data_IF_199434801406
#
_entry.id   IF_199434801406
#
_cell.length_a   1.000
_cell.length_b   1.000
_cell.length_c   1.000
_cell.angle_alpha   90.00
_cell.angle_beta   90.00
_cell.angle_gamma   90.00
#
_symmetry.space_group_name_H-M   'P 1'
#
loop_
_entity.id
_entity.type
_entity.pdbx_description
1 polymer ?
#
# COMPACT_ATOMS: atom_id res chain seq x y z
N UNK A 1 76.81 10.45 -20.54
CA UNK A 1 76.10 10.11 -21.38
C UNK A 1 74.98 10.26 -20.67
N UNK A 2 73.85 11.04 -20.50
CA UNK A 2 72.09 10.87 -20.78
C UNK A 2 71.48 10.52 -19.74
N UNK A 3 71.04 12.06 -19.12
CA UNK A 3 69.81 12.90 -19.27
C UNK A 3 68.24 12.38 -17.98
N UNK A 4 68.31 13.27 -17.41
CA UNK A 4 66.82 13.04 -16.79
C UNK A 4 65.82 12.62 -15.96
N UNK A 5 64.99 12.76 -15.09
CA UNK A 5 64.53 14.00 -14.78
C UNK A 5 63.30 13.57 -13.60
N UNK A 6 63.13 14.06 -12.52
CA UNK A 6 61.83 14.51 -12.25
C UNK A 6 60.91 13.33 -11.45
N UNK A 7 59.73 13.43 -10.65
CA UNK A 7 59.00 14.27 -10.32
C UNK A 7 58.43 13.72 -8.82
N UNK A 8 58.21 14.30 -7.98
CA UNK A 8 56.82 14.91 -6.86
C UNK A 8 56.03 14.44 -7.31
N UNK A 9 55.01 13.96 -6.22
CA UNK A 9 53.34 14.20 -6.40
C UNK A 9 53.19 12.62 -7.04
N UNK A 10 51.70 12.21 -6.53
CA UNK A 10 50.48 12.48 -5.40
C UNK A 10 49.80 11.45 -5.39
N UNK A 11 48.77 11.56 -3.98
CA UNK A 11 47.60 10.81 -4.15
C UNK A 11 47.04 10.27 -5.29
N UNK A 12 46.66 9.29 -4.55
CA UNK A 12 45.41 8.70 -4.85
C UNK A 12 44.99 7.49 -3.83
N UNK A 13 44.53 7.84 -2.76
CA UNK A 13 43.48 7.01 -2.10
C UNK A 13 42.31 7.52 -2.60
N UNK A 14 42.64 6.21 -3.33
CA UNK A 14 40.71 5.36 -3.84
C UNK A 14 39.74 5.55 -2.68
N UNK A 15 39.24 6.05 -2.10
CA UNK A 15 38.58 5.88 -0.93
C UNK A 15 37.20 5.67 -1.91
N UNK A 16 36.52 4.36 -2.12
CA UNK A 16 35.35 4.20 -2.92
C UNK A 16 34.65 5.18 -1.80
N UNK A 17 33.88 6.10 -2.25
CA UNK A 17 32.99 6.83 -1.73
C UNK A 17 31.44 5.85 -2.18
N UNK A 18 31.66 4.87 -1.27
CA UNK A 18 30.24 3.85 -1.73
C UNK A 18 28.76 5.01 -1.02
N UNK A 19 28.10 5.89 -1.81
CA UNK A 19 26.97 6.51 -2.11
C UNK A 19 26.36 5.18 -1.31
N UNK A 20 25.79 5.07 -0.15
CA UNK A 20 24.94 4.39 0.35
C UNK A 20 23.66 5.43 -0.01
N UNK A 21 22.72 4.97 -1.38
CA UNK A 21 21.42 5.36 -1.30
C UNK A 21 20.87 4.70 -0.33
N UNK A 22 20.67 5.38 0.80
CA UNK A 22 19.59 4.79 1.96
C UNK A 22 18.66 5.30 0.82
N UNK A 23 17.51 4.14 0.51
CA UNK A 23 16.06 4.58 -0.04
C UNK A 23 15.59 4.64 1.18
N UNK A 24 14.96 5.95 1.23
CA UNK A 24 14.42 6.80 2.18
C UNK A 24 12.58 6.26 2.09
N UNK A 25 12.47 5.20 2.53
CA UNK A 25 10.96 5.25 2.70
C UNK A 25 10.50 5.93 3.27
N UNK A 26 9.32 7.04 3.37
CA UNK A 26 8.89 8.12 3.91
C UNK A 26 7.38 7.10 4.20
N UNK A 27 6.70 7.48 5.09
CA UNK A 27 5.50 7.00 6.12
C UNK A 27 4.46 8.30 5.18
N UNK A 28 3.42 7.96 4.07
CA UNK A 28 2.64 9.19 4.22
C UNK A 28 1.16 8.50 4.54
N UNK A 29 1.14 8.03 5.32
CA UNK A 29 -0.57 7.48 5.65
C UNK A 29 -1.68 8.36 6.36
N UNK A 30 -0.95 9.17 6.84
CA UNK A 30 -1.73 10.18 7.59
C UNK A 30 -2.19 11.51 6.15
N UNK A 31 -1.38 11.38 5.39
CA UNK A 31 -1.54 12.63 4.46
C UNK A 31 -2.28 11.76 3.54
N UNK A 32 -2.10 10.70 3.05
CA UNK A 32 -3.19 9.98 2.47
C UNK A 32 -4.64 10.08 2.68
N UNK A 33 -4.89 9.36 3.92
CA UNK A 33 -5.92 9.62 5.00
C UNK A 33 -6.66 11.02 5.23
N UNK A 34 -6.07 12.03 5.08
CA UNK A 34 -6.31 13.65 5.47
C UNK A 34 -6.69 14.15 3.83
N UNK A 35 -6.05 14.20 3.21
CA UNK A 35 -6.28 14.43 1.70
C UNK A 35 -6.23 13.56 0.14
N UNK A 36 -7.18 12.91 0.70
CA UNK A 36 -7.35 12.00 -0.46
C UNK A 36 -8.40 11.12 -0.45
N UNK A 37 -9.52 10.75 -1.08
CA UNK A 37 -10.48 9.85 -0.94
C UNK A 37 -10.84 8.35 -0.69
N UNK A 38 -8.97 8.38 -0.84
CA UNK A 38 -8.56 6.38 -1.04
C UNK A 38 -9.04 5.56 0.22
N UNK A 39 -8.73 6.29 1.62
CA UNK A 39 -9.59 5.40 2.94
C UNK A 39 -10.96 5.09 2.49
N UNK A 40 -11.99 5.84 1.69
CA UNK A 40 -13.37 5.97 1.50
C UNK A 40 -13.66 5.00 0.80
N UNK A 41 -12.84 5.43 -0.76
CA UNK A 41 -12.63 4.12 -1.65
C UNK A 41 -12.70 2.84 -1.38
N UNK A 42 -11.51 2.54 -0.32
CA UNK A 42 -11.55 1.18 0.26
C UNK A 42 -12.65 0.46 0.91
N UNK A 43 -13.28 1.98 1.78
CA UNK A 43 -14.56 1.57 2.68
C UNK A 43 -15.42 1.24 1.82
N UNK A 44 -15.85 1.63 0.94
CA UNK A 44 -16.98 1.35 -0.29
C UNK A 44 -16.86 0.15 -0.69
N UNK A 45 -15.80 -0.38 -1.45
CA UNK A 45 -14.99 -1.32 -1.75
C UNK A 45 -15.03 -3.18 -1.27
N UNK A 46 -15.47 -2.17 0.25
CA UNK A 46 -15.86 -3.97 1.13
C UNK A 46 -17.78 -3.26 1.70
N UNK A 47 -18.00 -2.64 1.17
CA UNK A 47 -19.54 -2.43 1.38
C UNK A 47 -20.22 -3.18 0.82
N UNK A 48 -21.48 -4.47 1.78
CA UNK A 48 -21.77 -5.52 0.88
C UNK A 48 -21.16 -6.89 0.91
N UNK A 49 -19.51 -6.68 0.78
CA UNK A 49 -18.70 -7.77 0.85
C UNK A 49 -18.26 -8.05 2.07
N UNK A 50 -18.38 -7.38 2.99
CA UNK A 50 -17.73 -7.59 4.30
C UNK A 50 -18.75 -8.18 5.66
N UNK A 51 -19.61 -8.68 4.77
CA UNK A 51 -20.71 -8.38 5.81
C UNK A 51 -21.84 -7.31 6.55
N UNK A 52 -22.47 -7.09 7.13
CA UNK A 52 -23.26 -5.92 7.83
C UNK A 52 -22.77 -5.98 9.03
N UNK A 53 -21.55 -6.18 9.57
CA UNK A 53 -20.87 -5.31 10.56
C UNK A 53 -19.46 -5.51 10.21
N UNK A 54 -19.14 -5.48 8.78
CA UNK A 54 -17.64 -5.61 8.41
C UNK A 54 -17.04 -4.12 8.32
N UNK A 55 -15.82 -3.77 8.10
CA UNK A 55 -15.30 -2.73 7.61
C UNK A 55 -13.98 -3.35 6.69
N UNK A 56 -13.43 -1.61 6.23
CA UNK A 56 -12.05 -2.26 5.60
C UNK A 56 -11.56 -0.81 6.27
N UNK A 57 -9.78 -0.62 6.10
CA UNK A 57 -8.93 0.52 5.98
C UNK A 57 -7.80 0.45 5.95
N UNK A 58 -6.96 1.83 5.32
CA UNK A 58 -5.63 1.96 5.19
C UNK A 58 -4.95 1.53 6.61
N UNK A 59 -3.87 0.56 6.41
CA UNK A 59 -3.28 0.73 7.79
C UNK A 59 -1.29 1.07 7.52
N UNK A 60 -1.41 1.52 6.35
CA UNK A 60 0.24 2.18 5.80
C UNK A 60 -0.21 2.59 4.59
N UNK A 61 0.31 3.43 4.37
CA UNK A 61 1.30 4.01 3.23
C UNK A 61 2.61 4.32 2.80
N UNK A 62 3.40 4.10 2.56
CA UNK A 62 5.05 4.63 2.17
C UNK A 62 5.23 4.63 0.57
N UNK A 63 6.05 5.85 0.57
CA UNK A 63 6.43 6.05 -0.97
C UNK A 63 8.00 6.19 -0.92
N UNK A 64 8.65 5.25 -1.63
CA UNK A 64 9.76 5.09 -1.71
C UNK A 64 10.48 6.00 -3.18
N UNK A 65 11.78 6.79 -3.17
CA UNK A 65 11.99 7.35 -4.64
C UNK A 65 12.99 6.31 -5.39
N UNK A 66 12.58 6.28 -6.57
CA UNK A 66 13.07 5.68 -7.85
C UNK A 66 14.06 6.16 -8.17
N UNK A 67 13.55 6.90 -8.76
CA UNK A 67 14.19 8.52 -8.91
C UNK A 67 13.12 10.25 -9.20
N UNK A 68 14.04 10.85 -9.74
CA UNK A 68 12.75 12.29 -9.66
C UNK A 68 11.72 12.03 -10.32
N UNK A 69 11.11 11.28 -11.16
CA UNK A 69 9.49 11.41 -11.38
C UNK A 69 8.92 10.07 -10.85
N UNK A 70 9.49 9.05 -10.87
CA UNK A 70 8.77 7.80 -10.76
C UNK A 70 9.19 7.61 -8.83
N UNK A 71 8.22 7.09 -7.87
CA UNK A 71 7.92 6.53 -6.66
C UNK A 71 7.47 5.36 -6.49
N UNK A 72 8.31 4.21 -5.94
CA UNK A 72 7.19 2.99 -5.65
C UNK A 72 6.11 3.42 -4.50
N UNK A 73 4.80 3.17 -4.64
CA UNK A 73 4.18 2.96 -3.34
C UNK A 73 3.80 2.03 -2.92
N UNK A 74 3.47 2.07 -1.89
CA UNK A 74 3.72 0.42 -0.79
C UNK A 74 1.88 0.75 -0.17
N UNK A 75 0.91 0.51 -0.57
CA UNK A 75 -0.40 0.52 0.40
C UNK A 75 -0.88 -1.04 1.45
N UNK A 76 -0.89 -0.44 2.39
CA UNK A 76 -1.70 -1.71 3.27
C UNK A 76 -3.01 -1.40 3.66
N UNK A 77 -3.34 -2.75 3.51
CA UNK A 77 -5.37 -2.06 4.45
C UNK A 77 -5.09 -3.78 4.60
N UNK A 78 -6.52 -3.29 5.96
CA UNK A 78 -7.16 -4.89 6.18
C UNK A 78 -8.86 -4.28 5.69
N UNK A 79 -9.36 -5.63 5.52
CA UNK A 79 -10.84 -5.74 5.49
C UNK A 79 -11.19 -6.80 6.30
N UNK A 80 -12.49 -6.59 7.46
CA UNK A 80 -12.56 -6.90 8.28
C UNK A 80 -14.29 -7.27 8.19
N UNK A 81 -14.14 -8.78 7.77
CA UNK A 81 -15.26 -9.64 7.63
C UNK A 81 -16.42 -9.76 9.29
N UNK A 82 -17.57 -8.73 9.21
CA UNK A 82 -18.41 -9.75 10.16
C UNK A 82 -19.73 -9.42 10.08
N UNK A 83 -20.21 -10.72 10.06
CA UNK A 83 -21.71 -11.21 9.69
C UNK A 83 -22.18 -11.53 10.76
N UNK A 84 -23.39 -10.77 11.20
CA UNK A 84 -23.99 -10.80 12.58
C UNK A 84 -25.79 -11.07 11.83
N UNK A 85 -25.89 -12.54 12.01
CA UNK A 85 -27.21 -12.96 11.99
C UNK A 85 -28.02 -13.28 13.76
N UNK A 86 -29.01 -12.44 13.53
CA UNK A 86 -29.84 -12.52 15.02
C UNK A 86 -30.71 -14.21 15.18
N UNK A 87 -30.81 -14.70 16.64
CA UNK A 87 -31.40 -16.27 16.24
C UNK A 87 -32.60 -15.68 15.68
N UNK A 88 -33.52 -16.72 14.89
CA UNK A 88 -34.77 -16.85 14.44
C UNK A 88 -35.55 -16.59 16.11
N UNK A 89 -36.99 -16.19 15.90
CA UNK A 89 -37.83 -15.87 16.51
C UNK A 89 -39.22 -16.65 16.60
N UNK A 90 -39.73 -17.28 17.55
CA UNK A 90 -41.17 -17.43 17.69
C UNK A 90 -42.00 -17.12 18.74
N UNK A 91 -42.90 -16.54 18.32
CA UNK A 91 -43.71 -15.75 19.41
C UNK A 91 -43.28 -14.66 20.24
N UNK A 92 -42.23 -14.13 19.39
CA UNK A 92 -41.26 -12.86 19.87
C UNK A 92 -40.20 -13.26 20.93
N UNK A 93 -39.85 -14.91 21.38
CA UNK A 93 -38.79 -14.87 21.38
C UNK A 93 -37.66 -15.76 20.73
N UNK A 94 -36.67 -15.61 21.55
CA UNK A 94 -35.65 -15.51 20.25
C UNK A 94 -35.06 -17.75 20.67
N UNK A 95 -34.97 -18.42 19.31
CA UNK A 95 -34.90 -20.06 19.09
C UNK A 95 -33.42 -20.08 18.47
N UNK A 96 -32.78 -20.94 20.11
CA UNK A 96 -30.90 -20.81 19.93
C UNK A 96 -30.42 -19.98 19.58
N UNK A 97 -29.25 -20.30 19.42
CA UNK A 97 -28.36 -18.61 19.23
C UNK A 97 -27.81 -18.21 17.96
N UNK A 98 -27.68 -16.84 17.89
CA UNK A 98 -27.38 -16.61 16.32
C UNK A 98 -26.08 -16.59 15.79
N UNK A 99 -25.71 -16.48 14.86
CA UNK A 99 -24.92 -16.85 14.05
C UNK A 99 -23.49 -15.66 14.14
N UNK A 100 -22.32 -15.97 14.41
CA UNK A 100 -21.50 -14.71 14.33
C UNK A 100 -20.25 -15.14 13.02
N UNK A 101 -20.06 -14.84 12.13
CA UNK A 101 -18.69 -14.80 11.41
C UNK A 101 -17.89 -14.17 11.59
N UNK A 102 -16.35 -14.12 11.64
CA UNK A 102 -15.52 -13.18 11.89
C UNK A 102 -14.37 -13.69 11.23
N UNK A 103 -13.86 -13.19 11.00
CA UNK A 103 -12.42 -12.50 10.09
C UNK A 103 -11.72 -11.53 9.57
N UNK A 104 -10.50 -11.48 9.18
CA UNK A 104 -9.82 -10.60 8.46
C UNK A 104 -9.23 -11.04 7.29
N UNK A 105 -9.07 -10.00 6.44
CA UNK A 105 -7.74 -10.11 5.33
C UNK A 105 -6.60 -9.22 5.27
N UNK A 106 -5.93 -9.22 5.00
CA UNK A 106 -5.22 -8.26 4.98
C UNK A 106 -4.87 -7.78 3.39
N UNK A 107 -4.29 -7.04 3.27
CA UNK A 107 -3.83 -6.43 1.82
C UNK A 107 -2.68 -5.19 1.55
N UNK A 108 -1.95 -5.81 0.19
CA UNK A 108 -0.67 -5.14 0.52
C UNK A 108 -0.82 -4.97 -1.18
N UNK A 109 -0.75 -3.90 -1.87
CA UNK A 109 -0.87 -3.18 -2.90
C UNK A 109 0.87 -2.52 -3.03
N UNK A 110 1.57 -2.74 -3.90
CA UNK A 110 2.90 -2.43 -4.74
C UNK A 110 2.60 -1.41 -5.90
N UNK A 111 2.81 -0.31 -5.82
CA UNK A 111 2.59 0.29 -7.67
C UNK A 111 3.67 1.38 -7.47
N UNK A 112 3.73 2.15 -9.36
CA UNK A 112 4.59 2.96 -9.27
C UNK A 112 3.63 4.14 -9.71
N UNK A 113 4.37 5.56 -8.82
CA UNK A 113 3.30 6.43 -8.85
C UNK A 113 4.46 7.65 -10.11
N UNK A 114 4.17 8.24 -10.83
CA UNK A 114 4.61 8.87 -11.82
C UNK A 114 4.34 10.20 -11.66
N UNK A 115 4.95 11.27 -10.87
CA UNK A 115 4.67 12.57 -10.37
C UNK A 115 4.88 13.41 -10.88
N UNK A 116 4.56 13.52 -12.66
CA UNK A 116 4.16 14.29 -13.30
C UNK A 116 2.88 14.40 -13.77
N UNK A 117 2.69 12.79 -13.53
CA UNK A 117 1.01 12.57 -13.85
C UNK A 117 -0.18 12.46 -13.37
N UNK A 118 0.48 12.09 -12.08
CA UNK A 118 -0.52 11.59 -10.86
C UNK A 118 -0.88 10.58 -10.99
N UNK A 119 -0.11 9.40 -11.81
CA UNK A 119 -0.77 8.13 -12.64
C UNK A 119 -0.13 7.30 -11.33
N UNK A 120 -0.61 6.48 -10.59
CA UNK A 120 -0.28 5.05 -10.07
C UNK A 120 -0.68 4.03 -10.90
N UNK A 121 0.61 3.22 -11.48
CA UNK A 121 0.62 1.93 -11.73
C UNK A 121 0.80 0.68 -10.75
N UNK A 122 -0.60 0.08 -10.80
CA UNK A 122 -0.28 -1.17 -9.43
C UNK A 122 0.40 -2.38 -10.28
N UNK A 123 1.29 -2.66 -9.65
CA UNK A 123 2.61 -3.73 -9.94
C UNK A 123 1.23 -5.20 -9.79
N UNK A 124 1.35 -5.00 -8.26
CA UNK A 124 0.98 -6.10 -7.89
C UNK A 124 0.46 -5.93 -6.76
N UNK A 125 -0.77 -7.10 -5.87
CA UNK A 125 -1.39 -7.02 -5.02
C UNK A 125 -1.19 -8.12 -4.60
N UNK A 126 -0.77 -8.17 -3.30
CA UNK A 126 -0.86 -9.48 -2.48
C UNK A 126 -1.79 -9.83 -1.22
N UNK A 127 -2.64 -10.84 -1.03
CA UNK A 127 -3.97 -10.87 -0.11
C UNK A 127 -3.29 -12.13 0.64
N UNK A 128 -3.54 -11.78 2.08
CA UNK A 128 -3.64 -12.97 2.95
C UNK A 128 -4.79 -13.41 3.72
N UNK A 129 -4.78 -14.29 4.43
CA UNK A 129 -6.02 -14.69 5.49
C UNK A 129 -7.62 -14.71 4.42
N UNK A 130 -7.90 -14.52 2.89
CA UNK A 130 -8.54 -14.47 2.55
C UNK A 130 -9.32 -15.99 2.24
N UNK A 131 -10.07 -16.58 3.30
CA UNK A 131 -10.48 -17.60 3.71
C UNK A 131 -11.96 -18.40 2.40
N UNK A 132 -12.76 -16.62 2.32
CA UNK A 132 -13.80 -16.75 1.42
C UNK A 132 -14.27 -15.87 0.34
N UNK A 133 -12.99 -15.71 -0.30
CA UNK A 133 -12.77 -14.72 -1.83
C UNK A 133 -12.80 -13.52 -1.62
N UNK A 134 -13.16 -12.94 -0.47
CA UNK A 134 -13.55 -11.20 -0.69
C UNK A 134 -12.70 -10.56 -1.21
N UNK A 135 -11.79 -10.56 -1.20
CA UNK A 135 -10.48 -9.10 -1.69
C UNK A 135 -10.60 -10.09 -2.73
N UNK A 136 -10.79 -11.20 -3.86
CA UNK A 136 -10.19 -11.43 -4.89
C UNK A 136 -10.34 -10.67 -6.27
N UNK A 137 -11.39 -9.35 -6.06
CA UNK A 137 -11.60 -8.65 -6.87
C UNK A 137 -10.81 -7.38 -6.72
N UNK A 138 -9.52 -7.47 -5.78
CA UNK A 138 -8.32 -6.44 -5.18
C UNK A 138 -7.26 -6.62 -6.24
N UNK A 139 -6.85 -8.26 -6.63
CA UNK A 139 -6.15 -8.45 -7.68
C UNK A 139 -6.47 -8.11 -9.07
N UNK A 140 -7.82 -7.66 -9.54
CA UNK A 140 -8.01 -6.95 -10.89
C UNK A 140 -7.87 -6.12 -10.91
N UNK A 141 -7.00 -5.25 -10.01
CA UNK A 141 -6.09 -4.15 -9.98
C UNK A 141 -5.23 -4.13 -10.55
N UNK A 142 -4.31 -5.04 -10.54
CA UNK A 142 -2.83 -5.44 -11.10
C UNK A 142 -2.56 -5.61 -12.23
N UNK A 143 -2.02 -4.22 -13.24
CA UNK A 143 -1.42 -3.82 -14.09
C UNK A 143 -2.37 -2.38 -14.15
N UNK A 144 -3.20 -2.26 -13.43
CA UNK A 144 -4.21 -0.81 -14.02
C UNK A 144 -3.72 0.25 -13.23
N UNK A 145 -4.09 1.35 -14.39
CA UNK A 145 -3.74 2.78 -14.13
C UNK A 145 -4.71 3.90 -12.49
N UNK A 146 -4.28 4.16 -12.14
CA UNK A 146 -5.22 5.11 -10.79
C UNK A 146 -4.68 6.78 -11.33
N UNK A 147 -5.65 7.92 -11.15
CA UNK A 147 -4.58 8.71 -10.66
C UNK A 147 -5.23 9.11 -9.01
N UNK A 148 -4.02 9.36 -8.98
CA UNK A 148 -3.37 8.96 -7.27
C UNK A 148 -4.17 10.88 -6.67
N UNK A 149 -4.84 11.29 -6.33
CA UNK A 149 -5.57 12.72 -5.53
C UNK A 149 -4.37 13.03 -4.86
N UNK A 150 -3.64 14.75 -5.09
CA UNK A 150 -3.23 15.44 -4.59
C UNK A 150 -1.50 14.69 -4.76
N UNK A 151 -0.96 13.93 -5.26
CA UNK A 151 0.43 13.21 -5.45
C UNK A 151 1.58 13.93 -5.39
N UNK A 152 1.26 15.55 -5.49
CA UNK A 152 2.28 16.49 -5.54
C UNK A 152 2.61 16.57 -4.16
N UNK A 153 1.78 16.51 -2.83
CA UNK A 153 1.93 16.27 -1.59
C UNK A 153 2.56 15.43 -0.96
N UNK A 154 2.77 14.11 -1.37
CA UNK A 154 3.38 12.77 -1.24
C UNK A 154 4.37 13.09 -0.85
N UNK A 155 5.28 13.85 -2.24
CA UNK A 155 6.83 13.55 -2.93
C UNK A 155 7.42 14.27 -1.50
#
# INVERSE_FOLDING_TARGET
MKLTKYCQHSLLALTLLTISFSSFSKNITRQVIEQTTFDEKIAQACSGKCGNRGHSRITSVSINAIDERYHEVIVKAYAKYHEYKSPPRVFGQPIGGGVAIKYTVDLEAIGVLDTHTCMLNVRSVNISGDKYNLARDAKNEEGKNHHWENCQNFI
#
